data_IF_577451602478
#
_entry.id   IF_577451602478
#
_cell.length_a   1.000
_cell.length_b   1.000
_cell.length_c   1.000
_cell.angle_alpha   90.00
_cell.angle_beta   90.00
_cell.angle_gamma   90.00
#
_symmetry.space_group_name_H-M   'P 1'
#
loop_
_entity.id
_entity.type
_entity.pdbx_description
1 polymer ?
#
# COMPACT_ATOMS: atom_id res chain seq x y z
N UNK A 1 -4.16 16.14 -14.43
CA UNK A 1 -3.87 16.52 -13.03
C UNK A 1 -4.85 15.89 -12.36
N UNK A 2 -4.29 14.84 -11.95
CA UNK A 2 -5.36 13.69 -10.46
C UNK A 2 -5.37 14.19 -9.59
N UNK A 3 -4.56 15.44 -8.90
CA UNK A 3 -4.81 15.92 -7.40
C UNK A 3 -5.86 16.62 -6.93
N UNK A 4 -6.40 17.31 -7.86
CA UNK A 4 -7.55 18.53 -7.82
C UNK A 4 -8.80 17.70 -7.12
N UNK A 5 -9.44 16.20 -7.23
CA UNK A 5 -9.90 15.68 -6.89
C UNK A 5 -9.80 14.94 -5.51
N UNK A 6 -8.77 14.36 -4.91
CA UNK A 6 -8.11 13.77 -4.07
C UNK A 6 -9.05 13.93 -2.73
N UNK A 7 -9.37 15.63 -2.50
CA UNK A 7 -9.70 15.97 -1.56
C UNK A 7 -11.21 15.36 -1.36
N UNK A 8 -11.98 15.91 -2.65
CA UNK A 8 -13.75 15.39 -2.55
C UNK A 8 -13.53 13.93 -2.69
N UNK A 9 -12.71 13.41 -3.68
CA UNK A 9 -12.96 12.17 -3.56
C UNK A 9 -12.80 11.26 -2.23
N UNK A 10 -11.58 11.50 -1.41
CA UNK A 10 -11.48 10.96 -0.02
C UNK A 10 -13.02 11.19 0.97
N UNK A 11 -13.38 11.68 0.54
CA UNK A 11 -14.70 12.13 1.51
C UNK A 11 -15.95 11.09 0.98
N UNK A 12 -16.05 11.02 -0.22
CA UNK A 12 -16.97 10.34 -1.17
C UNK A 12 -16.69 8.71 -1.52
N UNK A 13 -15.27 8.16 -1.61
CA UNK A 13 -15.24 7.19 -1.94
C UNK A 13 -13.61 6.80 -1.89
N UNK A 14 -13.60 6.64 -0.20
CA UNK A 14 -12.26 6.59 0.39
C UNK A 14 -11.51 4.68 0.40
N UNK A 15 -13.02 4.30 -0.03
CA UNK A 15 -13.02 2.48 -0.21
C UNK A 15 -12.91 2.37 -1.29
N UNK A 16 -13.13 2.51 -2.34
CA UNK A 16 -12.78 2.34 -3.71
C UNK A 16 -11.41 3.37 -4.22
N UNK A 17 -10.95 3.98 -3.49
CA UNK A 17 -9.48 4.45 -3.34
C UNK A 17 -8.77 3.77 -3.03
N UNK A 18 -9.09 3.30 -1.69
CA UNK A 18 -8.27 2.06 -0.83
C UNK A 18 -8.05 0.81 -1.71
N UNK A 19 -9.13 0.06 -2.77
CA UNK A 19 -8.91 -0.98 -3.15
C UNK A 19 -8.25 -0.57 -4.40
N UNK A 20 -8.01 0.18 -4.78
CA UNK A 20 -7.09 0.76 -6.11
C UNK A 20 -5.88 0.59 -5.99
N UNK A 21 -5.60 1.20 -4.85
CA UNK A 21 -4.38 1.65 -4.23
C UNK A 21 -3.79 -0.48 -3.53
N UNK A 22 -4.55 -0.89 -3.15
CA UNK A 22 -4.12 -2.29 -2.48
C UNK A 22 -4.00 -3.10 -3.79
N UNK A 23 -4.93 -3.00 -4.69
CA UNK A 23 -4.97 -3.63 -6.11
C UNK A 23 -3.23 -3.02 -6.83
N UNK A 24 -2.97 -2.07 -6.82
CA UNK A 24 -1.70 -1.85 -7.33
C UNK A 24 -0.72 -2.25 -6.66
N UNK A 25 -0.78 -2.25 -5.32
CA UNK A 25 0.74 -2.40 -4.73
C UNK A 25 0.99 -3.94 -4.56
N UNK A 26 -0.25 -4.70 -4.47
CA UNK A 26 -0.38 -6.03 -4.75
C UNK A 26 0.20 -6.62 -6.20
N UNK A 27 0.26 -6.23 -7.33
CA UNK A 27 0.34 -6.42 -8.39
C UNK A 27 2.32 -6.07 -8.24
N UNK A 28 2.42 -5.08 -7.75
CA UNK A 28 3.89 -4.38 -7.38
C UNK A 28 4.72 -5.72 -7.08
N UNK A 29 4.19 -5.99 -5.86
CA UNK A 29 4.63 -7.21 -5.02
C UNK A 29 4.62 -8.38 -5.28
N UNK A 30 3.77 -9.18 -6.42
CA UNK A 30 3.51 -10.01 -7.08
C UNK A 30 5.01 -9.90 -8.22
N UNK A 31 5.03 -8.76 -8.93
CA UNK A 31 5.71 -9.19 -10.22
C UNK A 31 7.26 -8.79 -9.61
N UNK A 32 7.87 -7.68 -8.93
CA UNK A 32 8.98 -6.84 -8.65
C UNK A 32 9.46 -8.04 -7.26
N UNK A 33 11.07 -8.42 -7.40
CA UNK A 33 12.03 -8.60 -6.30
C UNK A 33 12.76 -7.42 -6.02
N UNK A 34 13.09 -6.03 -6.80
CA UNK A 34 13.93 -5.09 -6.33
C UNK A 34 13.58 -4.16 -5.25
N UNK A 35 14.38 -3.72 -4.98
CA UNK A 35 14.35 -2.84 -3.28
C UNK A 35 13.68 -1.84 -4.01
N UNK A 36 13.80 -0.83 -4.96
CA UNK A 36 13.21 0.55 -5.32
C UNK A 36 11.77 0.22 -5.34
N UNK A 37 11.30 -1.01 -5.74
CA UNK A 37 10.15 -0.95 -6.20
C UNK A 37 9.15 -1.41 -4.27
N UNK A 38 10.02 -1.99 -3.76
CA UNK A 38 9.35 -2.33 -2.36
C UNK A 38 9.44 -0.67 -1.99
N UNK A 39 10.49 0.40 -1.82
CA UNK A 39 10.13 1.57 -1.50
C UNK A 39 8.71 2.36 -1.99
N UNK A 40 8.70 1.91 -3.13
CA UNK A 40 7.58 2.76 -3.80
C UNK A 40 6.68 2.37 -3.19
N UNK A 41 6.20 0.99 -3.26
CA UNK A 41 4.82 0.52 -2.41
C UNK A 41 4.83 0.64 -1.29
N UNK A 42 5.97 0.62 0.03
CA UNK A 42 6.13 1.69 1.01
C UNK A 42 5.39 3.05 1.52
N UNK A 43 5.61 3.79 0.03
CA UNK A 43 4.71 5.34 0.25
C UNK A 43 3.60 5.01 -0.27
N UNK A 44 2.97 4.26 -1.33
CA UNK A 44 1.45 3.92 -1.53
C UNK A 44 1.13 3.78 -0.32
N UNK A 45 1.48 2.68 0.36
CA UNK A 45 0.74 2.12 1.41
C UNK A 45 0.81 3.89 2.81
N UNK A 46 2.17 4.10 2.83
CA UNK A 46 1.99 5.15 3.71
C UNK A 46 0.70 6.54 3.08
N UNK A 47 -0.11 6.59 2.01
CA UNK A 47 -0.11 7.37 1.20
C UNK A 47 -2.05 6.62 1.34
N UNK A 48 -2.22 5.70 1.16
CA UNK A 48 -3.69 4.77 1.98
C UNK A 48 -3.73 5.09 3.48
N UNK A 49 -2.60 5.00 4.55
CA UNK A 49 -2.87 5.37 5.81
C UNK A 49 -3.33 7.33 6.20
N UNK A 50 -3.42 7.66 5.07
CA UNK A 50 -4.12 9.03 5.60
C UNK A 50 -5.45 9.27 5.02
N UNK A 51 -6.10 8.11 4.37
CA UNK A 51 -7.57 7.86 4.22
C UNK A 51 -8.11 7.42 5.53
N UNK A 52 -9.95 8.05 5.57
CA UNK A 52 -10.45 7.02 6.02
C UNK A 52 -10.41 5.20 5.94
N UNK A 53 -10.24 4.67 7.39
CA UNK A 53 -9.93 3.09 7.26
C UNK A 53 -8.86 2.66 7.14
N UNK A 54 -7.65 3.72 6.10
CA UNK A 54 -6.70 3.19 5.38
C UNK A 54 -5.50 2.60 6.05
N UNK A 55 -5.48 2.93 7.83
CA UNK A 55 -5.04 2.45 9.01
C UNK A 55 -5.02 1.12 8.95
N UNK A 56 -6.09 0.74 8.92
CA UNK A 56 -6.95 -0.68 9.32
C UNK A 56 -6.00 -2.00 8.24
N UNK A 57 -6.45 -1.30 7.38
CA UNK A 57 -6.44 -1.41 5.72
C UNK A 57 -4.73 -2.34 5.22
N UNK A 58 -4.15 -1.25 5.59
CA UNK A 58 -2.95 -1.34 5.73
C UNK A 58 -2.01 -2.18 6.32
N UNK A 59 -2.47 -2.40 7.77
CA UNK A 59 -2.49 -3.00 9.09
C UNK A 59 -2.50 -4.59 8.51
N UNK A 60 -3.80 -5.22 7.64
CA UNK A 60 -4.05 -6.00 7.50
C UNK A 60 -3.56 -7.15 6.06
N UNK A 61 -2.84 -5.81 5.18
CA UNK A 61 -1.74 -5.57 4.30
C UNK A 61 -0.65 -5.97 4.51
N UNK A 62 0.04 -5.52 5.62
CA UNK A 62 1.20 -5.75 6.32
C UNK A 62 0.98 -7.24 7.29
N UNK A 63 0.34 -7.56 7.86
CA UNK A 63 0.39 -8.80 7.91
C UNK A 63 0.17 -10.03 7.09
N UNK A 64 -0.47 -9.92 5.90
CA UNK A 64 -0.44 -11.10 5.16
C UNK A 64 0.51 -10.85 4.38
N UNK A 65 1.37 -10.17 3.90
CA UNK A 65 2.49 -10.02 3.26
C UNK A 65 3.68 -10.35 4.20
N UNK A 66 3.55 -10.33 5.49
CA UNK A 66 4.66 -11.08 6.15
C UNK A 66 4.34 -12.56 6.02
N UNK A 67 3.42 -12.81 6.13
CA UNK A 67 3.15 -14.21 6.11
C UNK A 67 3.93 -15.02 4.74
N UNK A 68 3.01 -14.24 3.53
CA UNK A 68 2.81 -14.29 1.89
C UNK A 68 4.41 -14.15 1.79
N UNK A 69 5.14 -13.41 2.19
CA UNK A 69 6.51 -13.20 1.46
C UNK A 69 7.35 -13.42 2.53
N UNK A 70 7.76 -13.92 3.76
CA UNK A 70 8.48 -14.07 4.58
C UNK A 70 10.12 -14.56 4.63
N UNK A 71 9.96 -14.99 2.85
CA UNK A 71 11.52 -15.08 2.37
C UNK A 71 12.01 -14.15 1.49
N UNK A 72 11.50 -13.20 1.53
CA UNK A 72 12.04 -12.01 0.77
C UNK A 72 12.20 -10.69 1.78
N UNK A 73 14.24 -10.95 2.49
CA UNK A 73 14.22 -10.10 3.38
C UNK A 73 14.04 -8.84 3.22
N UNK A 74 14.22 -8.32 1.71
CA UNK A 74 14.43 -6.70 1.40
C UNK A 74 12.61 -6.01 1.29
N UNK A 75 11.72 -6.91 1.23
CA UNK A 75 10.46 -6.61 1.21
C UNK A 75 10.02 -6.43 3.27
N UNK A 76 10.73 -7.23 3.57
CA UNK A 76 10.23 -7.15 4.93
C UNK A 76 10.84 -6.13 5.87
N UNK A 77 12.14 -5.95 5.41
CA UNK A 77 13.13 -4.52 6.27
C UNK A 77 12.00 -2.92 5.72
N UNK A 78 11.55 -3.30 4.64
CA UNK A 78 10.99 -2.32 3.69
C UNK A 78 9.41 -1.66 4.62
N UNK A 79 8.58 -3.51 4.59
CA UNK A 79 7.64 -3.14 5.58
C UNK A 79 7.36 -2.69 7.07
N UNK A 80 9.07 -3.02 7.48
CA UNK A 80 8.85 -2.58 9.18
C UNK A 80 9.29 -1.39 9.22
N UNK A 81 9.72 -0.58 8.06
CA UNK A 81 9.61 0.64 8.07
C UNK A 81 8.63 1.32 8.11
N UNK A 82 7.78 0.77 7.81
CA UNK A 82 5.85 1.41 7.67
C UNK A 82 5.60 1.40 8.94
#
# INVERSE_FOLDING_TARGET
MLLEYERVLKDKYPEALLERYESIVQAMAVETANRKNYQQIVKLLRKMQTYPDGEKRVADLKTKWQQQYKNRPAMMEELNRL
#
